data_IF_891528690473
#
_entry.id   IF_891528690473
#
_cell.length_a   1.000
_cell.length_b   1.000
_cell.length_c   1.000
_cell.angle_alpha   90.00
_cell.angle_beta   90.00
_cell.angle_gamma   90.00
#
_symmetry.space_group_name_H-M   'P 1'
#
loop_
_entity.id
_entity.type
_entity.pdbx_description
1 polymer ?
#
# COMPACT_ATOMS: atom_id res chain seq x y z
N UNK A 1 5.62 -10.38 38.73
CA UNK A 1 6.83 -9.92 37.93
C UNK A 1 6.63 -10.66 36.23
N UNK A 2 6.25 -11.89 36.21
CA UNK A 2 5.97 -12.51 35.01
C UNK A 2 5.17 -12.10 33.73
N UNK A 3 3.95 -12.08 34.54
CA UNK A 3 3.02 -11.06 34.12
C UNK A 3 2.91 -10.08 33.49
N UNK A 4 3.53 -9.07 34.37
CA UNK A 4 4.38 -7.84 34.34
C UNK A 4 4.78 -7.19 32.31
N UNK A 5 5.63 -8.56 33.01
CA UNK A 5 6.60 -8.60 31.44
C UNK A 5 6.32 -9.01 30.18
N UNK A 6 5.60 -10.02 30.28
CA UNK A 6 4.78 -10.40 29.39
C UNK A 6 3.53 -9.41 28.85
N UNK A 7 2.87 -8.41 29.16
CA UNK A 7 2.11 -7.62 29.32
C UNK A 7 2.97 -6.17 28.73
N UNK A 8 4.37 -5.96 28.95
CA UNK A 8 5.11 -4.86 28.41
C UNK A 8 5.57 -5.59 27.06
N UNK A 9 5.78 -6.57 26.54
CA UNK A 9 6.59 -7.33 25.74
C UNK A 9 5.27 -7.45 25.08
N UNK A 10 4.30 -7.92 25.02
CA UNK A 10 3.19 -7.73 23.84
C UNK A 10 2.73 -6.36 23.60
N UNK A 11 2.70 -5.58 24.36
CA UNK A 11 2.68 -3.67 23.49
C UNK A 11 3.41 -3.58 22.98
N UNK A 12 4.85 -3.41 23.59
CA UNK A 12 5.93 -3.29 22.28
C UNK A 12 5.68 -3.74 20.96
N UNK A 13 5.20 -5.39 20.86
CA UNK A 13 5.72 -5.77 19.81
C UNK A 13 3.93 -5.64 18.85
N UNK A 14 3.12 -5.62 19.56
CA UNK A 14 1.93 -4.20 18.76
C UNK A 14 2.01 -3.41 18.32
N UNK A 15 3.06 -2.37 19.33
CA UNK A 15 3.61 -1.12 18.71
C UNK A 15 4.41 -0.68 17.83
N UNK A 16 5.56 -2.06 17.84
CA UNK A 16 6.67 -2.19 16.64
C UNK A 16 5.48 -2.42 15.30
N UNK A 17 4.91 -3.69 14.85
CA UNK A 17 3.81 -3.83 13.67
C UNK A 17 3.17 -2.35 13.58
N UNK A 18 2.52 -1.59 14.69
CA UNK A 18 1.28 -0.69 14.03
C UNK A 18 2.64 0.36 13.51
N UNK A 19 3.50 0.64 14.42
CA UNK A 19 4.77 2.04 13.71
C UNK A 19 4.65 1.78 12.21
N UNK A 20 5.05 0.31 11.61
CA UNK A 20 5.75 0.02 10.86
C UNK A 20 4.90 0.45 9.27
N UNK A 21 3.91 -0.20 9.96
CA UNK A 21 2.63 -0.20 9.34
C UNK A 21 1.68 1.29 8.64
N UNK A 22 1.57 2.11 9.96
CA UNK A 22 1.81 3.41 9.83
C UNK A 22 2.51 4.24 8.56
N UNK A 23 3.55 3.85 8.63
CA UNK A 23 4.94 4.21 7.53
C UNK A 23 5.00 3.63 6.46
N UNK A 24 4.56 2.87 6.38
CA UNK A 24 4.27 1.93 5.23
C UNK A 24 3.25 2.25 4.26
N UNK A 25 2.18 2.38 5.08
CA UNK A 25 1.01 3.23 4.31
C UNK A 25 0.34 4.15 4.21
N UNK A 26 1.42 5.06 4.66
CA UNK A 26 1.11 6.33 4.54
C UNK A 26 0.43 7.04 3.53
N UNK A 27 1.08 6.73 2.24
CA UNK A 27 0.74 7.48 0.65
C UNK A 27 -1.03 6.47 0.88
N UNK A 28 -1.38 5.30 1.30
CA UNK A 28 -2.42 5.35 1.17
C UNK A 28 -3.73 5.50 2.46
N UNK A 29 -3.32 5.79 3.57
CA UNK A 29 -3.96 6.22 5.03
C UNK A 29 -4.32 7.61 4.28
N UNK A 30 -3.52 8.34 3.39
CA UNK A 30 -3.89 9.60 3.21
C UNK A 30 -4.40 9.46 1.83
N UNK A 31 -4.81 8.73 0.96
CA UNK A 31 -5.42 8.09 -0.20
C UNK A 31 -4.69 8.77 -1.29
N UNK A 32 -3.38 9.51 -1.42
CA UNK A 32 -2.57 9.71 -2.47
C UNK A 32 -2.48 8.35 -3.23
N UNK A 33 -2.35 7.20 -2.55
CA UNK A 33 -1.67 6.33 -3.26
C UNK A 33 -2.84 5.14 -2.91
N UNK A 34 -3.63 4.60 -4.43
CA UNK A 34 -4.74 3.89 -4.21
C UNK A 34 -4.56 1.95 -3.71
N UNK A 35 -3.31 2.04 -3.63
CA UNK A 35 -2.88 0.68 -2.79
C UNK A 35 -1.04 0.53 -2.42
N UNK A 36 -1.08 -0.53 -1.92
CA UNK A 36 0.55 -0.94 -1.26
C UNK A 36 0.51 -2.28 -0.75
N UNK A 37 1.58 -2.83 -1.97
CA UNK A 37 1.93 -3.98 -1.46
C UNK A 37 3.12 -4.27 -0.32
N UNK A 38 2.93 -5.33 0.66
CA UNK A 38 3.67 -5.26 1.42
C UNK A 38 4.34 -6.84 1.53
N UNK A 39 5.64 -7.35 1.38
CA UNK A 39 5.76 -8.75 1.39
C UNK A 39 6.19 -8.58 3.05
N UNK A 40 5.77 -9.57 3.48
CA UNK A 40 4.88 -9.57 5.07
C UNK A 40 6.06 -11.10 5.40
N UNK A 41 7.50 -10.84 5.59
CA UNK A 41 8.38 -12.23 6.42
C UNK A 41 8.90 -11.67 7.59
N UNK A 42 9.23 -12.97 8.12
CA UNK A 42 9.97 -12.89 9.64
C UNK A 42 11.67 -12.79 9.39
N UNK A 43 12.36 -11.57 9.53
CA UNK A 43 13.66 -11.37 9.63
C UNK A 43 14.38 -11.84 11.18
N UNK A 44 15.88 -11.43 11.04
CA UNK A 44 16.69 -11.33 12.46
C UNK A 44 15.98 -10.13 13.38
N UNK A 45 15.56 -10.19 14.47
CA UNK A 45 15.14 -8.97 15.14
C UNK A 45 13.68 -8.50 15.03
N UNK A 46 12.92 -8.60 13.14
CA UNK A 46 11.68 -8.08 13.49
C UNK A 46 10.66 -9.31 12.62
N UNK A 47 9.67 -9.91 13.98
CA UNK A 47 8.98 -10.95 13.71
C UNK A 47 7.85 -10.50 13.23
N UNK A 48 7.88 -9.51 11.65
CA UNK A 48 6.86 -9.19 11.13
C UNK A 48 5.81 -9.93 11.02
N UNK A 49 6.06 -11.12 10.59
CA UNK A 49 5.01 -12.31 9.85
C UNK A 49 4.25 -12.62 10.80
N UNK A 50 5.23 -12.96 12.53
CA UNK A 50 4.04 -13.86 13.48
C UNK A 50 3.34 -12.32 14.33
N UNK A 51 3.72 -11.20 13.88
CA UNK A 51 3.04 -10.00 14.34
C UNK A 51 1.79 -10.00 13.86
N UNK A 52 1.69 -9.70 12.26
CA UNK A 52 0.50 -10.01 11.89
C UNK A 52 -0.33 -10.68 11.75
N UNK A 53 0.22 -11.88 11.76
CA UNK A 53 -0.94 -13.04 11.72
C UNK A 53 -1.63 -12.81 13.17
N UNK A 54 -0.74 -12.17 14.38
CA UNK A 54 -1.34 -12.17 15.80
C UNK A 54 -1.97 -10.53 15.93
N UNK A 55 -1.97 -9.45 15.20
CA UNK A 55 -2.34 -8.18 15.78
C UNK A 55 -3.06 -7.50 14.62
N UNK A 56 -2.61 -7.86 13.24
CA UNK A 56 -2.58 -7.23 11.64
C UNK A 56 -4.43 -6.85 11.66
N UNK A 57 -5.14 -8.05 11.25
CA UNK A 57 -6.40 -7.22 11.06
C UNK A 57 -6.96 -6.29 12.41
N UNK A 58 -6.81 -6.82 13.58
CA UNK A 58 -6.86 -5.71 14.62
C UNK A 58 -6.95 -4.36 14.34
N UNK A 59 -5.41 -4.20 13.91
CA UNK A 59 -4.87 -2.77 13.77
C UNK A 59 -5.65 -2.19 13.33
N UNK A 60 -6.04 -3.21 11.95
CA UNK A 60 -6.86 -1.70 11.00
C UNK A 60 -8.08 -1.58 11.25
N UNK A 61 -8.62 -2.50 12.11
CA UNK A 61 -9.86 -2.31 12.81
C UNK A 61 -10.52 -0.62 12.91
N UNK A 62 -11.33 -0.20 12.17
CA UNK A 62 -11.86 1.01 12.26
C UNK A 62 -10.96 2.15 11.10
N UNK A 63 -10.21 1.82 10.36
CA UNK A 63 -8.83 2.04 9.56
C UNK A 63 -10.08 2.46 8.23
N UNK A 64 -9.55 3.39 7.45
CA UNK A 64 -9.93 3.56 5.84
C UNK A 64 -9.22 2.73 5.24
N UNK A 65 -8.55 1.68 5.87
CA UNK A 65 -7.81 0.65 5.05
C UNK A 65 -7.97 -1.08 5.40
N UNK A 66 -8.65 -1.49 3.95
CA UNK A 66 -8.73 -2.68 3.69
C UNK A 66 -7.35 -3.44 3.06
N UNK A 67 -7.68 -4.99 3.48
CA UNK A 67 -6.18 -5.96 2.98
C UNK A 67 -6.95 -7.37 2.62
N UNK A 68 -6.08 -7.22 1.26
CA UNK A 68 -5.96 -8.77 0.58
C UNK A 68 -4.85 -9.86 0.55
N UNK A 69 -4.95 -10.50 1.13
CA UNK A 69 -4.16 -11.69 0.80
C UNK A 69 -3.56 -11.90 -0.40
N UNK A 70 -2.85 -11.38 -1.20
CA UNK A 70 -2.21 -12.37 -2.49
C UNK A 70 -1.55 -13.65 -2.76
N UNK A 71 -0.79 -13.81 -1.65
CA UNK A 71 0.03 -14.92 -1.77
C UNK A 71 0.19 -14.86 -0.08
N UNK A 72 0.01 -16.57 0.24
CA UNK A 72 0.29 -16.82 1.27
C UNK A 72 1.69 -18.32 1.45
N UNK A 73 2.31 -18.15 2.19
CA UNK A 73 3.39 -19.52 1.97
C UNK A 73 3.49 -19.85 4.05
N UNK A 74 3.48 -20.17 4.63
CA UNK A 74 4.26 -20.84 6.30
C UNK A 74 5.50 -19.35 6.43
N UNK A 75 5.99 -19.13 5.83
CA UNK A 75 7.08 -17.97 5.93
C UNK A 75 6.82 -16.54 5.30
N UNK A 76 5.89 -16.81 4.28
CA UNK A 76 5.55 -15.42 3.85
C UNK A 76 4.26 -14.73 3.65
N UNK A 77 3.68 -13.96 4.12
CA UNK A 77 2.78 -13.28 2.97
C UNK A 77 2.94 -12.05 2.17
N UNK A 78 1.90 -11.74 0.90
CA UNK A 78 1.86 -10.88 0.42
C UNK A 78 0.80 -9.76 0.55
N UNK A 79 1.07 -9.07 0.97
CA UNK A 79 -0.47 -8.40 1.54
C UNK A 79 -1.02 -7.14 0.46
N UNK A 80 -1.74 -7.36 -0.10
CA UNK A 80 -2.40 -5.60 -0.64
C UNK A 80 -3.57 -5.02 0.38
N UNK A 81 -2.68 -4.18 1.00
CA UNK A 81 -3.42 -2.98 1.41
C UNK A 81 -3.96 -1.67 0.65
N UNK A 82 -5.22 -1.50 0.89
CA UNK A 82 -5.57 -0.52 0.10
C UNK A 82 -6.87 0.21 0.10
N UNK A 83 -7.37 1.12 0.20
CA UNK A 83 -8.54 2.38 0.45
C UNK A 83 -9.52 2.26 -0.75
N UNK A 84 -10.67 1.41 -0.78
CA UNK A 84 -11.73 1.42 -1.42
C UNK A 84 -12.17 2.13 -2.10
N UNK A 85 -12.22 3.18 -2.34
CA UNK A 85 -12.71 4.15 -2.50
C UNK A 85 -11.63 5.19 -3.70
N UNK A 86 -10.46 4.79 -3.35
CA UNK A 86 -9.12 5.15 -4.03
C UNK A 86 -8.93 4.31 -5.21
N UNK A 87 -9.18 2.99 -4.77
CA UNK A 87 -9.15 2.17 -5.64
C UNK A 87 -9.77 1.70 -6.98
N UNK A 88 -11.28 1.65 -6.47
CA UNK A 88 -11.99 2.09 -7.30
C UNK A 88 -12.12 2.86 -8.32
N UNK A 89 -11.89 4.47 -7.78
CA UNK A 89 -11.47 5.34 -8.77
C UNK A 89 -10.21 4.79 -9.78
N UNK A 90 -8.95 4.70 -9.05
CA UNK A 90 -8.42 4.50 -9.99
C UNK A 90 -8.43 3.20 -10.77
N UNK A 91 -9.28 2.68 -10.78
CA UNK A 91 -9.70 1.34 -11.41
C UNK A 91 -10.71 1.88 -12.80
N UNK A 92 -11.25 2.91 -12.58
CA UNK A 92 -12.36 3.09 -12.44
C UNK A 92 -11.89 4.72 -14.26
N UNK A 93 -10.92 5.44 -13.59
CA UNK A 93 -10.49 6.12 -14.67
C UNK A 93 -10.00 5.32 -15.66
N UNK A 94 -10.29 6.41 -17.11
CA UNK A 94 -10.97 5.92 -18.32
C UNK A 94 -9.78 5.41 -18.87
N UNK A 95 -8.45 5.95 -18.72
CA UNK A 95 -7.41 5.13 -19.41
C UNK A 95 -6.76 3.64 -18.91
N UNK A 96 -6.97 4.05 -17.26
CA UNK A 96 -6.78 2.80 -16.41
C UNK A 96 -7.65 1.26 -16.69
N UNK A 97 -9.07 2.09 -16.52
CA UNK A 97 -10.14 1.08 -17.27
C UNK A 97 -9.85 0.50 -18.68
N UNK A 98 -9.61 0.91 -19.35
CA UNK A 98 -9.33 0.61 -21.30
C UNK A 98 -7.97 -0.37 -20.78
N UNK A 99 -6.81 0.44 -20.30
CA UNK A 99 -5.46 -0.53 -19.75
C UNK A 99 -5.69 -1.96 -19.65
N UNK A 100 -6.75 -1.79 -18.04
CA UNK A 100 -6.91 -3.08 -17.41
C UNK A 100 -7.83 -4.33 -18.09
N UNK A 101 -8.69 -3.91 -18.57
CA UNK A 101 -9.70 -4.45 -19.32
C UNK A 101 -8.92 -4.85 -20.84
N UNK A 102 -8.00 -4.52 -21.23
CA UNK A 102 -7.12 -4.97 -22.55
C UNK A 102 -6.19 -6.13 -21.64
N UNK A 103 -5.77 -6.05 -20.48
CA UNK A 103 -5.17 -7.19 -19.71
C UNK A 103 -6.24 -8.12 -19.22
N UNK A 104 -7.25 -8.31 -19.07
CA UNK A 104 -8.14 -8.93 -19.12
C UNK A 104 -9.27 -8.96 -17.62
N UNK A 105 -8.83 -7.61 -16.65
CA UNK A 105 -9.18 -7.41 -15.86
C UNK A 105 -10.87 -7.25 -15.59
N UNK A 106 -11.45 -8.00 -14.97
CA UNK A 106 -13.05 -7.55 -14.91
C UNK A 106 -13.52 -6.55 -14.36
N UNK A 107 -13.43 -5.90 -14.59
CA UNK A 107 -13.48 -4.45 -14.18
C UNK A 107 -15.48 -3.87 -13.92
N UNK A 108 -16.19 -4.69 -14.88
CA UNK A 108 -17.32 -4.67 -15.19
C UNK A 108 -18.09 -4.93 -13.88
N UNK A 109 -17.38 -6.22 -13.35
CA UNK A 109 -18.26 -7.17 -11.81
C UNK A 109 -18.35 -6.52 -11.12
N UNK A 110 -16.60 -6.06 -10.22
CA UNK A 110 -16.94 -5.52 -9.08
C UNK A 110 -14.89 -5.30 -9.19
N UNK A 111 -14.58 -4.58 -7.57
CA UNK A 111 -13.36 -4.61 -7.28
C UNK A 111 -12.87 -5.74 -7.13
N UNK A 112 -13.57 -6.84 -6.09
CA UNK A 112 -13.37 -8.14 -5.54
C UNK A 112 -12.86 -9.13 -6.38
N UNK A 113 -13.69 -8.87 -7.29
CA UNK A 113 -13.47 -9.88 -9.23
C UNK A 113 -11.93 -9.37 -9.55
N UNK A 114 -11.95 -8.11 -9.17
CA UNK A 114 -10.29 -7.58 -10.28
C UNK A 114 -9.12 -8.20 -9.35
N UNK A 115 -9.60 -7.87 -7.76
CA UNK A 115 -8.77 -8.45 -6.68
C UNK A 115 -8.13 -9.97 -6.52
N UNK A 116 -9.47 -10.95 -6.80
CA UNK A 116 -9.23 -12.39 -7.38
C UNK A 116 -8.88 -12.68 -8.58
N UNK A 117 -9.01 -11.76 -9.64
CA UNK A 117 -7.98 -11.67 -10.96
C UNK A 117 -6.90 -11.73 -10.89
N UNK A 118 -6.58 -10.05 -9.78
CA UNK A 118 -4.93 -10.27 -9.39
C UNK A 118 -4.13 -11.07 -9.16
N UNK A 119 -4.87 -11.66 -7.75
CA UNK A 119 -4.41 -13.09 -6.87
C UNK A 119 -4.07 -14.04 -7.92
N UNK A 120 -4.49 -14.94 -9.07
CA UNK A 120 -4.55 -15.52 -10.12
C UNK A 120 -3.09 -15.27 -10.71
N UNK A 121 -3.18 -14.05 -10.60
CA UNK A 121 -1.93 -13.49 -11.64
C UNK A 121 -0.38 -13.60 -10.67
N UNK A 122 -0.63 -13.26 -9.33
CA UNK A 122 0.05 -13.32 -8.65
C UNK A 122 1.10 -13.94 -8.14
N UNK A 123 2.19 -14.92 -9.18
CA UNK A 123 2.86 -15.98 -8.94
C UNK A 123 4.32 -15.75 -8.43
N UNK A 124 5.38 -15.73 -8.44
CA UNK A 124 6.94 -15.40 -8.64
C UNK A 124 7.12 -14.23 -8.23
N UNK A 125 6.30 -13.18 -9.88
CA UNK A 125 6.17 -11.56 -9.78
C UNK A 125 5.42 -11.06 -9.82
N UNK A 126 5.19 -10.04 -9.03
CA UNK A 126 4.20 -9.22 -9.31
C UNK A 126 3.88 -8.53 -10.69
N UNK A 127 2.62 -8.93 -11.09
CA UNK A 127 2.30 -8.94 -12.88
C UNK A 127 2.37 -7.07 -13.32
N UNK A 128 3.03 -7.17 -14.12
CA UNK A 128 4.15 -5.73 -14.28
C UNK A 128 2.45 -4.43 -14.73
N UNK A 129 1.37 -4.76 -15.22
CA UNK A 129 0.34 -4.12 -15.22
C UNK A 129 -0.57 -3.33 -14.20
N UNK A 130 -0.15 -4.37 -12.82
CA UNK A 130 -0.22 -3.81 -11.53
C UNK A 130 0.32 -2.52 -11.14
N UNK A 131 1.26 -2.23 -11.20
CA UNK A 131 2.06 -0.71 -11.67
C UNK A 131 0.77 0.10 -11.19
N UNK A 132 -0.33 0.26 -11.85
CA UNK A 132 -1.16 1.26 -12.15
C UNK A 132 -2.18 1.27 -10.56
N UNK A 133 -2.51 -0.01 -10.42
CA UNK A 133 -2.90 -0.19 -9.03
C UNK A 133 -2.15 0.62 -7.53
N UNK A 134 -0.71 0.49 -7.95
CA UNK A 134 0.29 1.08 -6.98
C UNK A 134 0.54 2.84 -7.16
N UNK A 135 -0.70 3.17 -8.04
CA UNK A 135 -0.67 4.62 -8.06
C UNK A 135 1.05 5.19 -9.35
N UNK A 136 1.48 3.80 -10.19
CA UNK A 136 2.72 4.49 -11.07
C UNK A 136 1.85 5.43 -11.81
N UNK A 137 2.40 6.21 -12.50
CA UNK A 137 1.90 6.44 -13.82
C UNK A 137 1.77 5.57 -14.63
N UNK A 138 0.54 5.40 -15.81
CA UNK A 138 0.69 4.81 -16.86
C UNK A 138 1.13 4.61 -17.99
N UNK A 139 2.02 6.08 -18.44
CA UNK A 139 2.84 6.01 -19.16
C UNK A 139 4.16 5.60 -18.95
N UNK A 140 4.63 5.12 -17.58
CA UNK A 140 5.53 4.73 -16.60
C UNK A 140 5.61 3.21 -17.00
N UNK A 141 4.37 2.36 -16.57
CA UNK A 141 3.82 1.23 -16.50
C UNK A 141 4.14 0.57 -17.89
N UNK A 142 3.54 1.57 -18.82
CA UNK A 142 3.52 1.06 -20.19
C UNK A 142 4.68 1.16 -20.90
N UNK A 143 5.99 2.33 -20.63
CA UNK A 143 7.15 2.48 -21.14
C UNK A 143 7.92 0.89 -19.97
N UNK A 144 7.32 0.54 -18.77
CA UNK A 144 8.17 -0.70 -18.39
C UNK A 144 7.65 -1.92 -18.72
N UNK A 145 6.47 -2.24 -19.45
CA UNK A 145 6.12 -2.99 -20.36
C UNK A 145 6.25 -3.43 -21.70
N UNK A 146 7.34 -2.04 -22.17
CA UNK A 146 7.62 -2.38 -23.51
C UNK A 146 6.52 -1.62 -24.66
N UNK A 147 5.62 -1.57 -23.73
CA UNK A 147 4.15 -0.61 -24.75
C UNK A 147 4.20 0.82 -25.33
N UNK A 148 4.92 1.32 -24.98
CA UNK A 148 5.28 3.17 -25.19
C UNK A 148 7.13 2.81 -26.17
N UNK A 149 6.92 4.17 -26.98
CA UNK A 149 8.09 4.20 -27.64
C UNK A 149 9.10 5.20 -26.92
N UNK A 150 8.20 6.13 -25.60
CA UNK A 150 9.56 6.66 -24.62
C UNK A 150 10.47 6.40 -24.00
N UNK A 151 11.57 6.88 -24.27
CA UNK A 151 12.36 6.63 -23.68
C UNK A 151 12.42 6.75 -21.89
N UNK A 152 13.80 5.36 -21.18
CA UNK A 152 13.78 5.88 -19.98
C UNK A 152 14.64 6.79 -19.96
N UNK A 153 14.08 8.03 -18.97
CA UNK A 153 14.03 9.19 -18.02
C UNK A 153 15.14 8.98 -17.46
N UNK A 154 15.14 8.24 -16.58
CA UNK A 154 15.81 8.50 -14.89
C UNK A 154 15.01 7.30 -14.16
N UNK A 155 15.13 6.88 -13.09
CA UNK A 155 14.80 6.16 -11.73
C UNK A 155 14.93 6.90 -10.83
N UNK A 156 13.63 5.92 -9.95
CA UNK A 156 13.36 6.39 -8.76
C UNK A 156 12.80 5.24 -7.51
N UNK A 157 11.68 4.86 -7.12
CA UNK A 157 10.71 4.21 -7.05
C UNK A 157 10.56 3.07 -7.84
N UNK A 158 10.22 3.73 -9.26
CA UNK A 158 10.49 2.93 -10.13
C UNK A 158 10.88 3.68 -11.80
N UNK A 159 11.01 2.92 -12.89
CA UNK A 159 11.85 3.43 -13.40
C UNK A 159 10.91 4.38 -14.47
N UNK A 160 10.78 5.76 -14.82
CA UNK A 160 10.49 6.84 -15.44
C UNK A 160 10.99 6.82 -16.91
N UNK A 161 9.82 6.94 -17.77
CA UNK A 161 9.53 7.24 -19.16
C UNK A 161 9.25 8.22 -19.33
N UNK A 162 10.15 8.84 -20.74
CA UNK A 162 9.30 10.23 -21.15
C UNK A 162 9.51 11.40 -20.07
N UNK A 163 8.88 12.32 -20.57
CA UNK A 163 8.50 13.78 -19.50
C UNK A 163 8.76 12.89 -18.21
N UNK A 164 9.83 13.47 -17.24
CA UNK A 164 9.66 12.84 -15.48
C UNK A 164 8.63 13.65 -14.55
N UNK A 165 8.24 14.75 -14.89
CA UNK A 165 8.05 15.87 -14.29
C UNK A 165 6.45 15.46 -13.55
N UNK A 166 5.61 14.71 -13.63
CA UNK A 166 4.48 13.77 -13.15
C UNK A 166 4.81 12.90 -12.63
N UNK A 167 5.95 12.11 -13.25
CA UNK A 167 6.08 10.63 -12.18
C UNK A 167 6.88 10.89 -11.13
N UNK A 168 7.82 12.18 -10.74
CA UNK A 168 8.29 12.48 -9.88
C UNK A 168 7.60 13.44 -8.87
N UNK A 169 6.81 14.22 -9.42
CA UNK A 169 5.77 15.07 -8.62
C UNK A 169 4.73 13.59 -7.33
N UNK A 170 4.32 12.36 -8.39
CA UNK A 170 3.78 11.51 -7.83
C UNK A 170 4.91 10.49 -6.44
N UNK A 171 6.18 10.82 -6.91
CA UNK A 171 7.07 10.10 -5.75
C UNK A 171 6.61 10.91 -4.60
N UNK A 172 7.20 12.33 -4.64
CA UNK A 172 7.27 13.46 -3.64
C UNK A 172 6.17 13.42 -2.78
N UNK A 173 5.03 13.05 -3.74
CA UNK A 173 3.58 12.99 -2.74
C UNK A 173 3.94 12.28 -1.68
N UNK A 174 4.32 10.66 -2.24
CA UNK A 174 4.00 9.58 -1.68
C UNK A 174 4.94 9.85 -0.10
N UNK A 175 6.44 10.26 -0.51
CA UNK A 175 7.59 10.42 -0.08
C UNK A 175 7.33 11.25 1.44
N UNK A 176 6.33 12.84 0.83
CA UNK A 176 5.99 13.78 1.77
C UNK A 176 5.08 13.42 2.75
N UNK A 177 4.15 12.20 2.40
CA UNK A 177 3.25 11.36 2.73
C UNK A 177 3.82 10.57 4.26
N UNK A 178 5.02 9.97 3.98
CA UNK A 178 6.08 9.56 5.11
C UNK A 178 6.22 10.03 5.82
N UNK A 179 7.24 11.21 5.88
CA UNK A 179 7.22 12.58 6.28
C UNK A 179 6.57 13.22 7.23
N UNK A 180 5.43 13.01 7.15
CA UNK A 180 4.59 13.82 7.71
C UNK A 180 4.21 12.98 8.67
N UNK A 181 3.87 11.27 8.00
CA UNK A 181 3.44 10.08 9.33
C UNK A 181 4.62 10.23 10.48
N UNK A 182 5.95 10.39 9.62
CA UNK A 182 7.35 10.26 10.83
C UNK A 182 7.35 11.36 11.58
N UNK A 183 7.03 12.31 11.26
CA UNK A 183 6.86 13.54 12.25
C UNK A 183 5.72 13.55 13.02
N UNK A 184 4.51 13.05 13.55
CA UNK A 184 3.41 12.67 14.22
C UNK A 184 4.02 11.96 14.88
N UNK A 185 4.97 10.81 14.71
CA UNK A 185 4.94 9.45 15.41
C UNK A 185 6.24 10.16 16.20
N UNK A 186 6.90 10.63 16.04
CA UNK A 186 8.37 11.44 16.61
C UNK A 186 8.30 12.62 17.76
N UNK A 187 6.80 12.92 17.01
CA UNK A 187 5.43 13.92 17.98
C UNK A 187 5.02 13.44 19.27
N UNK A 188 5.01 12.24 18.86
CA UNK A 188 4.04 11.11 19.88
C UNK A 188 2.49 10.70 19.50
N UNK A 189 2.20 11.12 18.79
CA UNK A 189 1.21 10.28 18.29
C UNK A 189 1.01 8.69 18.21
N UNK A 190 0.32 8.24 18.75
CA UNK A 190 -0.13 7.06 18.58
C UNK A 190 -0.01 5.96 17.01
N UNK A 191 0.16 4.93 16.97
CA UNK A 191 0.29 4.33 15.70
C UNK A 191 -0.88 3.94 14.99
N UNK A 192 -1.82 3.99 16.19
CA UNK A 192 -3.37 3.40 15.62
C UNK A 192 -3.72 4.50 15.68
N UNK A 193 -4.03 5.98 15.98
CA UNK A 193 -4.52 7.35 15.76
C UNK A 193 -4.01 7.79 14.23
N UNK A 194 -2.92 7.36 13.46
CA UNK A 194 -2.51 7.07 12.21
C UNK A 194 -2.83 6.74 11.24
N UNK A 195 -2.95 5.15 11.67
CA UNK A 195 -3.59 4.16 10.96
C UNK A 195 -5.59 4.64 11.11
N UNK A 196 -5.83 5.10 11.50
CA UNK A 196 -7.32 5.49 11.70
C UNK A 196 -7.58 6.72 11.22
N UNK A 197 -6.43 7.50 10.75
CA UNK A 197 -6.44 9.35 10.30
C UNK A 197 -7.46 8.80 9.02
N UNK A 198 -8.49 10.36 9.52
CA UNK A 198 -9.58 10.88 8.43
C UNK A 198 -9.23 12.04 7.70
N UNK A 199 -9.11 12.65 6.92
CA UNK A 199 -9.11 13.91 6.82
C UNK A 199 -10.11 14.72 6.90
N UNK A 200 -11.32 13.87 7.33
CA UNK A 200 -13.07 14.43 7.59
C UNK A 200 -12.66 15.05 8.74
N UNK A 201 -11.55 15.02 9.90
CA UNK A 201 -11.71 15.27 11.25
C UNK A 201 -10.60 16.81 11.57
N UNK A 202 -10.17 16.53 10.66
CA UNK A 202 -9.64 18.26 10.64
C UNK A 202 -10.51 19.37 10.67
N UNK A 203 -11.53 19.34 10.03
CA UNK A 203 -13.03 20.19 9.33
C UNK A 203 -13.41 20.44 10.89
N UNK A 204 -13.75 20.01 11.93
CA UNK A 204 -14.22 20.08 13.31
C UNK A 204 -13.44 20.33 14.59
N UNK A 205 -11.95 20.65 14.32
CA UNK A 205 -11.56 20.76 15.67
C UNK A 205 -10.63 22.20 15.01
N UNK A 206 -11.05 22.95 14.11
CA UNK A 206 -10.33 24.51 13.08
C UNK A 206 -10.99 25.46 13.42
#
# INVERSE_FOLDING_TARGET
MATEILKRQLHYNEELLSKWLALELAATIFGNKPSTILSIVNIKNRPILTLWRQYGPRLLAGSSLSYFILKETPDRLAILFYREDMLEQCINEPNHKDFLVRHGYPIEQNLMACLTYLKSKFTETCPHEFGVLLGIPLKDVLGFMGLSDQPLCCKGCWHIYGNPECSLAVMKRFNDDRDIVAGWLESGWEPYQVLTYREDQEALVS
#
